data_IF_345412749250
#
_entry.id   IF_345412749250
#
_cell.length_a   1.000
_cell.length_b   1.000
_cell.length_c   1.000
_cell.angle_alpha   90.00
_cell.angle_beta   90.00
_cell.angle_gamma   90.00
#
_symmetry.space_group_name_H-M   'P 1'
#
loop_
_entity.id
_entity.type
_entity.pdbx_description
1 polymer ?
#
# COMPACT_ATOMS: atom_id res chain seq x y z
N UNK A 1 -9.63 25.49 -5.12
CA UNK A 1 -10.20 24.35 -4.17
C UNK A 1 -10.99 23.54 -4.66
N UNK A 2 -12.19 24.38 -5.10
CA UNK A 2 -13.45 23.79 -5.45
C UNK A 2 -13.62 23.09 -6.75
N UNK A 3 -13.00 23.01 -7.99
CA UNK A 3 -12.68 22.74 -9.31
C UNK A 3 -11.63 21.44 -8.78
N UNK A 4 -11.21 21.33 -8.04
CA UNK A 4 -10.68 19.67 -7.99
C UNK A 4 -11.38 19.06 -7.14
N UNK A 5 -12.40 19.48 -6.33
CA UNK A 5 -13.08 18.08 -5.33
C UNK A 5 -14.54 17.80 -6.58
N UNK A 6 -15.06 19.07 -7.29
CA UNK A 6 -16.16 19.02 -8.80
C UNK A 6 -15.49 17.50 -9.86
N UNK A 7 -14.07 17.45 -9.95
CA UNK A 7 -13.55 16.20 -10.98
C UNK A 7 -13.55 15.41 -10.37
N UNK A 8 -13.09 15.16 -8.47
CA UNK A 8 -12.91 14.00 -7.95
C UNK A 8 -14.26 13.17 -8.07
N UNK A 9 -15.17 13.83 -7.85
CA UNK A 9 -16.54 12.88 -7.55
C UNK A 9 -17.43 12.75 -9.13
N UNK A 10 -16.64 13.33 -10.45
CA UNK A 10 -17.21 13.38 -11.32
C UNK A 10 -16.31 11.79 -11.74
N UNK A 11 -15.30 12.02 -11.41
CA UNK A 11 -14.23 10.73 -11.85
C UNK A 11 -14.90 9.13 -10.77
N UNK A 12 -15.54 9.44 -9.84
CA UNK A 12 -15.88 8.36 -9.05
C UNK A 12 -17.49 8.25 -9.04
N UNK A 13 -18.51 9.06 -9.85
CA UNK A 13 -19.62 8.72 -9.78
C UNK A 13 -19.74 8.09 -11.18
N UNK A 14 -19.19 8.54 -12.29
CA UNK A 14 -19.60 8.43 -13.61
C UNK A 14 -18.99 6.54 -14.05
N UNK A 15 -17.61 6.28 -13.67
CA UNK A 15 -17.67 5.12 -13.74
C UNK A 15 -18.36 3.85 -13.00
N UNK A 16 -18.97 4.12 -11.81
CA UNK A 16 -20.11 3.33 -11.14
C UNK A 16 -21.18 3.43 -11.68
N UNK A 17 -21.89 4.70 -12.18
CA UNK A 17 -22.94 4.53 -12.92
C UNK A 17 -22.83 3.52 -14.29
N UNK A 18 -22.03 3.79 -14.53
CA UNK A 18 -21.75 2.86 -16.10
C UNK A 18 -21.78 1.66 -15.38
N UNK A 19 -20.99 1.28 -14.59
CA UNK A 19 -21.12 -0.38 -14.13
C UNK A 19 -22.32 -0.83 -13.50
N UNK A 20 -22.69 0.09 -12.90
CA UNK A 20 -24.06 -0.58 -12.58
C UNK A 20 -24.97 -0.80 -14.06
N UNK A 21 -25.18 0.32 -14.76
CA UNK A 21 -26.30 -0.03 -16.04
C UNK A 21 -25.70 -1.51 -16.80
N UNK A 22 -24.23 -0.76 -16.93
CA UNK A 22 -23.71 -2.15 -18.39
C UNK A 22 -23.84 -3.21 -17.25
N UNK A 23 -23.76 -3.47 -16.00
CA UNK A 23 -23.46 -4.74 -15.20
C UNK A 23 -24.95 -5.07 -15.10
N UNK A 24 -25.78 -4.84 -14.87
CA UNK A 24 -27.39 -5.31 -14.69
C UNK A 24 -27.68 -5.60 -16.22
N UNK A 25 -27.61 -4.91 -17.26
CA UNK A 25 -27.92 -4.75 -18.55
C UNK A 25 -27.50 -6.24 -19.20
N UNK A 26 -26.51 -6.59 -19.23
CA UNK A 26 -25.48 -7.43 -19.27
C UNK A 26 -25.96 -8.90 -18.83
N UNK A 27 -25.89 -9.08 -17.25
CA UNK A 27 -27.00 -10.12 -16.97
C UNK A 27 -27.56 -10.26 -17.37
N UNK A 28 -28.94 -9.18 -17.63
CA UNK A 28 -29.76 -9.52 -18.19
C UNK A 28 -29.93 -10.52 -19.35
N UNK A 29 -28.99 -9.55 -20.47
CA UNK A 29 -29.22 -10.08 -21.76
C UNK A 29 -28.49 -11.58 -21.96
N UNK A 30 -26.77 -11.70 -21.23
CA UNK A 30 -26.47 -13.09 -20.86
C UNK A 30 -27.63 -14.16 -20.32
N UNK A 31 -28.60 -13.73 -19.37
CA UNK A 31 -29.74 -14.81 -18.93
C UNK A 31 -30.72 -14.51 -20.35
N UNK A 32 -31.14 -14.19 -20.94
CA UNK A 32 -31.91 -14.25 -21.88
C UNK A 32 -31.28 -15.29 -23.58
N UNK A 33 -30.33 -14.60 -23.65
CA UNK A 33 -29.75 -14.96 -24.87
C UNK A 33 -28.91 -16.29 -24.84
N UNK A 34 -27.89 -16.50 -23.64
CA UNK A 34 -26.51 -17.20 -23.36
C UNK A 34 -27.73 -18.82 -22.74
N UNK A 35 -28.36 -18.09 -21.49
CA UNK A 35 -28.58 -19.44 -20.56
C UNK A 35 -30.63 -19.68 -20.81
N UNK A 36 -30.97 -19.11 -21.82
CA UNK A 36 -32.33 -19.17 -22.58
C UNK A 36 -33.12 -19.32 -21.33
N UNK A 37 -33.11 -18.13 -19.94
CA UNK A 37 -34.16 -18.08 -18.69
C UNK A 37 -35.36 -17.41 -19.12
N UNK A 38 -36.31 -18.00 -18.55
CA UNK A 38 -37.54 -17.05 -18.57
C UNK A 38 -37.31 -15.16 -18.31
N UNK A 39 -37.75 -14.55 -18.80
CA UNK A 39 -38.21 -13.01 -18.98
C UNK A 39 -38.15 -12.41 -17.25
N UNK A 40 -38.72 -12.99 -16.39
CA UNK A 40 -39.26 -13.10 -15.18
C UNK A 40 -37.42 -12.88 -14.10
N UNK A 41 -37.22 -14.40 -14.53
CA UNK A 41 -35.88 -14.55 -13.65
C UNK A 41 -34.65 -13.70 -14.11
N UNK A 42 -34.63 -13.66 -15.53
CA UNK A 42 -33.79 -12.59 -15.55
C UNK A 42 -33.82 -11.44 -15.64
N UNK A 43 -34.96 -10.60 -15.35
CA UNK A 43 -35.16 -9.49 -14.81
C UNK A 43 -34.81 -9.59 -13.42
N UNK A 44 -35.68 -10.13 -12.31
CA UNK A 44 -35.06 -10.52 -11.04
C UNK A 44 -32.91 -10.41 -11.01
N UNK A 45 -32.44 -11.48 -11.73
CA UNK A 45 -31.27 -11.62 -11.53
C UNK A 45 -30.08 -10.35 -12.18
N UNK A 46 -30.78 -9.30 -13.68
CA UNK A 46 -30.12 -8.68 -13.79
C UNK A 46 -30.43 -7.02 -12.12
N UNK A 47 -31.96 -6.97 -11.89
CA UNK A 47 -32.03 -6.09 -10.61
C UNK A 47 -31.44 -6.75 -9.46
N UNK A 48 -31.12 -7.73 -9.17
CA UNK A 48 -30.04 -8.68 -7.81
C UNK A 48 -28.75 -7.47 -8.24
N UNK A 49 -28.07 -7.79 -9.41
CA UNK A 49 -26.68 -7.54 -9.99
C UNK A 49 -26.84 -6.00 -9.82
N UNK A 50 -27.46 -5.10 -10.54
CA UNK A 50 -27.40 -3.38 -10.51
C UNK A 50 -28.02 -3.16 -8.84
N UNK A 51 -28.34 -3.93 -7.94
CA UNK A 51 -28.36 -3.47 -6.52
C UNK A 51 -27.13 -3.89 -6.11
N UNK A 52 -26.79 -4.94 -6.10
CA UNK A 52 -25.38 -5.12 -5.69
C UNK A 52 -23.98 -4.62 -5.94
N UNK A 53 -24.47 -4.84 -7.07
CA UNK A 53 -22.92 -3.29 -7.63
C UNK A 53 -23.29 -1.35 -7.19
N UNK A 54 -24.64 -1.20 -7.38
CA UNK A 54 -24.60 0.12 -6.47
C UNK A 54 -24.85 0.39 -5.24
N UNK A 55 -24.80 -0.89 -4.52
CA UNK A 55 -24.09 -1.28 -2.88
C UNK A 55 -22.68 -1.23 -2.93
N UNK A 56 -21.87 -1.93 -3.47
CA UNK A 56 -20.31 -1.58 -3.49
C UNK A 56 -20.10 -0.83 -4.04
N UNK A 57 -20.75 0.48 -4.98
CA UNK A 57 -20.01 1.45 -4.88
C UNK A 57 -20.37 2.87 -3.97
N UNK A 58 -21.29 2.83 -3.46
CA UNK A 58 -21.90 3.22 -2.14
C UNK A 58 -20.40 2.68 -1.30
N UNK A 59 -20.19 1.47 -0.90
CA UNK A 59 -19.22 1.51 -0.07
C UNK A 59 -17.75 2.20 -0.32
N UNK A 60 -17.45 1.79 -1.53
CA UNK A 60 -16.31 2.58 -2.00
C UNK A 60 -16.20 4.34 -2.03
N UNK A 61 -17.08 4.88 -1.81
CA UNK A 61 -17.54 6.35 -1.81
C UNK A 61 -17.27 6.52 -0.51
N UNK A 62 -18.02 5.69 0.10
CA UNK A 62 -17.80 6.11 1.97
C UNK A 62 -16.78 5.91 2.13
N UNK A 63 -15.65 5.03 1.71
CA UNK A 63 -13.83 4.90 2.25
C UNK A 63 -13.42 5.97 1.79
N UNK A 64 -13.47 6.36 0.28
CA UNK A 64 -13.03 7.69 -0.26
C UNK A 64 -12.88 9.05 0.55
N UNK A 65 -14.58 9.08 0.87
CA UNK A 65 -14.93 10.29 1.58
C UNK A 65 -13.82 10.01 2.89
N UNK A 66 -13.77 9.29 3.77
CA UNK A 66 -13.60 8.99 5.01
C UNK A 66 -11.74 9.00 5.00
N UNK A 67 -11.22 8.84 3.82
CA UNK A 67 -9.96 8.83 3.33
C UNK A 67 -8.75 7.65 4.12
N UNK A 68 -10.15 6.22 3.89
CA UNK A 68 -9.64 5.22 4.03
C UNK A 68 -9.09 3.55 3.52
N UNK A 69 -8.85 4.39 2.12
CA UNK A 69 -8.28 3.61 0.95
C UNK A 69 -7.18 2.97 1.61
N UNK A 70 -6.74 1.66 0.90
CA UNK A 70 -5.17 1.49 1.37
C UNK A 70 -3.89 2.09 0.68
N UNK A 71 -2.97 2.43 0.82
CA UNK A 71 -1.78 2.99 -0.32
C UNK A 71 -2.22 4.37 -0.87
N UNK A 72 -1.68 4.45 -1.99
CA UNK A 72 -1.91 5.97 -2.53
C UNK A 72 -3.68 5.53 -3.67
N UNK A 73 -4.25 4.72 -3.20
CA UNK A 73 -5.50 4.36 -4.13
C UNK A 73 -6.44 5.52 -4.25
N UNK A 74 -6.78 6.46 -3.27
CA UNK A 74 -7.37 7.37 -3.04
C UNK A 74 -7.09 8.65 -4.25
N UNK A 75 -5.90 8.70 -4.60
CA UNK A 75 -5.23 9.07 -5.59
C UNK A 75 -5.25 8.92 -7.04
N UNK A 76 -5.50 7.65 -6.81
CA UNK A 76 -5.42 6.90 -8.74
C UNK A 76 -6.65 5.64 -8.44
N UNK A 77 -7.75 6.41 -8.36
CA UNK A 77 -9.26 5.64 -8.77
C UNK A 77 -9.39 4.58 -9.48
N UNK A 78 -8.74 5.07 -10.79
CA UNK A 78 -8.64 4.34 -12.16
C UNK A 78 -8.01 2.94 -12.28
N UNK A 79 -7.24 2.79 -11.23
CA UNK A 79 -6.40 1.59 -10.88
C UNK A 79 -7.55 0.54 -10.65
N UNK A 80 -8.09 0.82 -9.79
CA UNK A 80 -9.21 0.33 -9.17
C UNK A 80 -10.69 0.04 -10.64
N UNK A 81 -11.34 0.68 -10.61
CA UNK A 81 -12.11 1.01 -12.05
C UNK A 81 -11.98 -0.43 -12.89
N UNK A 82 -10.42 0.11 -13.31
CA UNK A 82 -9.71 -1.08 -14.31
C UNK A 82 -9.96 -2.46 -13.77
N UNK A 83 -9.42 -2.62 -12.87
CA UNK A 83 -9.33 -3.89 -11.59
C UNK A 83 -11.50 -4.65 -11.46
N UNK A 84 -12.09 -3.54 -11.53
CA UNK A 84 -13.38 -3.77 -11.16
C UNK A 84 -13.82 -4.30 -12.81
N UNK A 85 -13.93 -3.44 -13.71
CA UNK A 85 -14.02 -4.09 -15.65
C UNK A 85 -13.74 -5.02 -15.66
N UNK A 86 -12.80 -5.76 -15.16
CA UNK A 86 -11.83 -7.02 -15.59
C UNK A 86 -12.64 -8.17 -14.78
N UNK A 87 -12.58 -7.73 -13.57
CA UNK A 87 -13.22 -8.62 -12.47
C UNK A 87 -14.86 -9.06 -13.60
N UNK A 88 -15.77 -8.26 -13.85
CA UNK A 88 -16.73 -8.06 -13.88
C UNK A 88 -16.92 -8.67 -15.57
N UNK A 89 -16.25 -8.26 -16.01
CA UNK A 89 -16.27 -9.36 -17.37
C UNK A 89 -16.15 -10.73 -17.24
N UNK A 90 -14.49 -10.90 -16.57
CA UNK A 90 -14.63 -12.42 -15.61
C UNK A 90 -15.67 -13.04 -14.86
N UNK A 91 -16.36 -12.49 -14.36
CA UNK A 91 -17.42 -12.89 -13.83
C UNK A 91 -18.43 -13.38 -14.29
N UNK A 92 -18.88 -12.57 -16.04
CA UNK A 92 -19.72 -12.75 -16.82
C UNK A 92 -19.24 -14.08 -17.94
N UNK A 93 -18.11 -14.26 -17.66
CA UNK A 93 -17.73 -15.55 -18.48
C UNK A 93 -17.42 -16.35 -18.01
N UNK A 94 -17.44 -16.94 -16.49
CA UNK A 94 -17.80 -17.46 -15.43
C UNK A 94 -18.92 -18.82 -15.93
N UNK A 95 -19.93 -17.46 -16.42
CA UNK A 95 -20.94 -18.63 -17.02
C UNK A 95 -20.97 -19.47 -17.90
N UNK A 96 -19.97 -19.42 -18.59
CA UNK A 96 -19.40 -20.63 -19.78
C UNK A 96 -18.45 -21.38 -19.74
N UNK A 97 -17.69 -21.07 -18.50
CA UNK A 97 -16.72 -21.96 -17.27
C UNK A 97 -17.19 -22.65 -16.32
N UNK A 98 -16.81 -24.05 -16.37
CA UNK A 98 -16.99 -25.03 -15.03
C UNK A 98 -16.59 -24.34 -13.69
N UNK A 99 -17.41 -24.66 -12.57
CA UNK A 99 -17.22 -23.55 -11.44
C UNK A 99 -16.14 -24.19 -11.14
N UNK A 100 -15.77 -25.44 -10.82
CA UNK A 100 -14.46 -26.03 -10.03
C UNK A 100 -13.25 -25.22 -10.61
N UNK A 101 -13.41 -24.28 -12.05
CA UNK A 101 -12.39 -23.99 -12.59
C UNK A 101 -12.15 -22.40 -12.19
N UNK A 102 -12.97 -21.58 -11.72
CA UNK A 102 -13.06 -20.07 -11.15
C UNK A 102 -11.95 -19.88 -10.73
N UNK A 103 -10.98 -18.90 -10.71
CA UNK A 103 -9.96 -18.31 -10.03
C UNK A 103 -10.11 -16.90 -9.84
N UNK A 104 -11.61 -16.97 -8.54
CA UNK A 104 -11.85 -16.04 -7.74
C UNK A 104 -11.20 -15.47 -6.93
N UNK A 105 -10.24 -16.46 -6.00
CA UNK A 105 -9.45 -16.07 -5.24
C UNK A 105 -8.21 -15.25 -5.92
N UNK A 106 -8.22 -15.06 -7.38
CA UNK A 106 -7.45 -13.63 -7.75
C UNK A 106 -8.29 -12.27 -8.03
N UNK A 107 -9.65 -12.68 -7.78
CA UNK A 107 -10.65 -11.65 -7.94
C UNK A 107 -10.65 -10.87 -6.52
N UNK A 108 -10.57 -11.48 -5.33
CA UNK A 108 -10.81 -10.69 -4.27
C UNK A 108 -9.44 -10.15 -4.24
N UNK A 109 -8.42 -10.63 -4.14
CA UNK A 109 -6.82 -10.22 -3.81
C UNK A 109 -6.55 -8.92 -4.55
N UNK A 110 -7.27 -8.61 -6.14
CA UNK A 110 -6.71 -7.76 -6.72
C UNK A 110 -7.97 -6.36 -6.53
N UNK A 111 -8.88 -7.32 -6.02
CA UNK A 111 -10.06 -5.85 -5.45
C UNK A 111 -9.29 -4.94 -4.63
N UNK A 112 -8.88 -6.15 -3.46
CA UNK A 112 -8.68 -5.64 -2.17
C UNK A 112 -7.83 -4.39 -2.03
N UNK A 113 -6.61 -5.32 -3.03
CA UNK A 113 -5.10 -4.52 -3.23
C UNK A 113 -5.14 -3.12 -3.60
N UNK A 114 -5.60 -2.86 -4.41
CA UNK A 114 -6.17 -1.86 -5.35
C UNK A 114 -7.48 -0.80 -4.63
N UNK A 115 -8.04 -1.02 -3.77
CA UNK A 115 -8.72 -0.26 -2.93
C UNK A 115 -8.59 -0.07 -1.33
N UNK A 116 -9.23 -0.89 -0.27
CA UNK A 116 -8.91 -1.60 0.98
C UNK A 116 -10.01 -2.91 1.18
N UNK A 117 -9.28 -3.57 2.12
CA UNK A 117 -10.36 -4.89 2.22
C UNK A 117 -11.90 -5.41 2.56
N UNK A 118 -12.51 -4.19 2.88
CA UNK A 118 -13.30 -3.85 2.86
C UNK A 118 -14.32 -4.01 1.73
N UNK A 119 -14.21 -2.66 0.90
CA UNK A 119 -14.50 -2.49 -0.34
C UNK A 119 -13.99 -3.73 -1.68
N UNK A 120 -13.00 -4.38 -1.47
CA UNK A 120 -12.43 -5.55 -2.18
C UNK A 120 -13.32 -6.64 -2.00
N UNK A 121 -13.45 -7.19 -0.36
CA UNK A 121 -14.39 -8.12 -0.92
C UNK A 121 -15.85 -8.02 -0.89
N UNK A 122 -16.69 -6.69 -0.73
CA UNK A 122 -17.93 -6.04 -1.16
C UNK A 122 -17.86 -6.25 -2.87
N UNK A 123 -16.94 -5.76 -3.41
CA UNK A 123 -17.29 -5.82 -5.06
C UNK A 123 -16.86 -7.09 -5.56
N UNK A 124 -16.22 -8.28 -4.93
CA UNK A 124 -15.60 -9.46 -5.31
C UNK A 124 -16.66 -10.39 -4.73
N UNK A 125 -17.42 -10.32 -4.12
CA UNK A 125 -18.86 -11.24 -3.08
C UNK A 125 -20.00 -10.69 -4.27
N UNK A 126 -19.83 -9.24 -4.62
CA UNK A 126 -21.27 -9.77 -5.89
C UNK A 126 -20.94 -9.68 -7.08
N UNK A 127 -19.26 -10.07 -7.69
CA UNK A 127 -19.18 -10.63 -8.74
C UNK A 127 -19.14 -11.97 -8.65
N UNK A 128 -18.74 -12.63 -7.75
CA UNK A 128 -19.16 -13.99 -7.39
C UNK A 128 -20.41 -14.49 -7.26
N UNK A 129 -21.34 -13.56 -6.74
CA UNK A 129 -23.05 -13.57 -7.11
C UNK A 129 -23.51 -13.43 -8.15
N UNK A 130 -22.98 -12.47 -9.02
CA UNK A 130 -23.53 -12.68 -10.52
C UNK A 130 -22.64 -14.06 -11.25
N UNK A 131 -21.28 -14.34 -10.78
CA UNK A 131 -20.88 -15.56 -11.35
C UNK A 131 -21.88 -17.08 -10.97
N UNK A 132 -22.66 -17.01 -10.31
CA UNK A 132 -23.72 -18.18 -9.34
C UNK A 132 -24.94 -17.91 -9.87
N UNK A 133 -25.53 -16.87 -10.48
CA UNK A 133 -27.03 -16.71 -10.78
C UNK A 133 -27.54 -17.73 -11.66
N UNK A 134 -26.19 -18.26 -12.24
CA UNK A 134 -26.74 -19.42 -13.47
C UNK A 134 -27.19 -20.78 -13.34
N UNK A 135 -27.28 -20.90 -12.19
CA UNK A 135 -27.91 -22.39 -11.84
C UNK A 135 -26.91 -23.15 -11.00
N UNK A 136 -26.24 -22.33 -10.63
CA UNK A 136 -25.03 -22.84 -9.65
C UNK A 136 -25.49 -23.06 -8.05
N UNK A 137 -24.49 -24.29 -7.39
CA UNK A 137 -25.19 -24.50 -6.14
C UNK A 137 -24.69 -23.24 -5.32
N UNK A 138 -25.58 -23.40 -3.76
CA UNK A 138 -25.20 -21.94 -3.01
C UNK A 138 -23.35 -22.26 -2.12
N UNK A 139 -23.30 -24.11 -2.51
CA UNK A 139 -21.99 -24.21 -1.69
C UNK A 139 -20.66 -23.98 -2.54
N UNK A 140 -20.74 -23.75 -3.79
CA UNK A 140 -20.13 -22.52 -4.50
C UNK A 140 -19.71 -21.43 -4.51
N UNK A 141 -21.13 -20.89 -4.11
CA UNK A 141 -20.82 -19.18 -4.12
C UNK A 141 -19.82 -19.31 -2.45
N UNK A 142 -20.43 -20.15 -1.14
CA UNK A 142 -19.23 -20.05 -0.33
C UNK A 142 -18.10 -20.86 -0.55
N UNK A 143 -17.61 -21.51 -0.96
CA UNK A 143 -16.43 -22.03 -1.35
C UNK A 143 -15.49 -20.69 -1.60
N UNK A 144 -16.26 -20.12 -2.72
CA UNK A 144 -15.02 -19.08 -3.37
C UNK A 144 -15.15 -17.97 -2.56
N UNK A 145 -16.01 -17.59 -1.86
CA UNK A 145 -16.02 -16.28 -1.07
C UNK A 145 -15.50 -16.46 0.50
N UNK A 146 -15.67 -17.53 1.27
CA UNK A 146 -14.60 -18.25 2.32
C UNK A 146 -13.00 -18.08 2.22
N UNK A 147 -12.41 -18.74 0.94
CA UNK A 147 -11.53 -18.72 0.10
C UNK A 147 -10.82 -17.22 -0.48
N UNK A 148 -11.63 -16.77 -0.87
CA UNK A 148 -11.14 -15.12 -1.51
C UNK A 148 -10.98 -14.18 -0.47
N UNK A 149 -11.92 -14.26 0.44
CA UNK A 149 -12.31 -13.62 1.77
C UNK A 149 -10.59 -13.51 2.97
N UNK A 150 -10.48 -15.50 2.88
CA UNK A 150 -9.12 -15.73 3.48
C UNK A 150 -7.77 -14.92 2.81
N UNK A 151 -7.90 -15.25 2.01
CA UNK A 151 -7.15 -14.56 0.84
C UNK A 151 -6.48 -12.99 0.64
N UNK A 152 -7.62 -12.62 0.67
CA UNK A 152 -7.85 -10.90 1.02
C UNK A 152 -6.69 -10.30 2.36
N UNK A 153 -7.57 -11.07 3.04
CA UNK A 153 -6.71 -11.02 4.55
C UNK A 153 -5.17 -10.94 4.66
N UNK A 154 -4.86 -12.30 4.13
CA UNK A 154 -3.80 -12.53 4.03
C UNK A 154 -2.67 -11.79 3.19
N UNK A 155 -3.06 -11.00 2.44
CA UNK A 155 -2.45 -9.65 1.36
C UNK A 155 -2.77 -7.91 1.72
N UNK A 156 -3.62 -7.96 2.78
CA UNK A 156 -4.08 -6.62 3.49
C UNK A 156 -2.56 -5.90 3.22
N UNK A 157 -1.60 -6.29 3.54
CA UNK A 157 -0.26 -5.56 4.21
C UNK A 157 0.45 -6.12 3.85
N UNK A 158 1.01 -6.38 2.31
CA UNK A 158 2.39 -6.40 1.63
C UNK A 158 3.46 -5.80 2.72
N UNK A 159 4.09 -5.50 3.32
CA UNK A 159 5.10 -4.84 4.14
C UNK A 159 6.47 -4.66 3.20
N UNK A 160 7.34 -4.02 3.66
CA UNK A 160 8.65 -3.76 2.52
C UNK A 160 9.50 -5.25 2.77
N UNK A 161 9.17 -5.93 3.49
CA UNK A 161 9.45 -7.31 3.39
C UNK A 161 8.77 -8.38 2.56
N UNK A 162 8.60 -7.81 1.29
CA UNK A 162 7.55 -8.66 0.57
C UNK A 162 7.58 -10.26 0.54
N UNK A 163 7.57 -10.78 1.79
CA UNK A 163 7.28 -12.00 2.20
C UNK A 163 5.91 -12.58 1.36
N UNK A 164 5.78 -12.85 0.41
CA UNK A 164 4.80 -13.21 -0.34
C UNK A 164 4.35 -15.10 -0.53
N UNK A 165 5.42 -15.75 -0.29
CA UNK A 165 5.84 -17.06 -0.46
C UNK A 165 4.94 -17.87 0.62
N UNK A 166 4.28 -17.40 2.04
CA UNK A 166 3.62 -17.82 3.00
C UNK A 166 2.11 -17.29 2.65
N UNK A 167 1.94 -16.45 2.69
CA UNK A 167 0.37 -16.08 1.85
C UNK A 167 -0.32 -16.55 0.62
N UNK A 168 0.87 -16.78 -0.19
CA UNK A 168 0.18 -17.53 -1.67
C UNK A 168 0.11 -19.08 -0.81
N UNK A 169 1.07 -19.67 -0.07
CA UNK A 169 0.99 -21.03 -0.13
C UNK A 169 -0.52 -21.27 0.99
N UNK A 170 -0.76 -20.54 1.84
CA UNK A 170 -1.79 -20.33 2.75
C UNK A 170 -3.41 -20.29 1.90
N UNK A 171 -3.37 -19.49 0.94
CA UNK A 171 -4.27 -18.67 0.41
C UNK A 171 -4.77 -20.14 -0.74
N UNK A 172 -3.70 -20.77 -1.33
CA UNK A 172 -3.72 -21.48 -2.42
C UNK A 172 -4.02 -23.51 -1.64
N UNK A 173 -3.72 -23.39 -0.47
CA UNK A 173 -4.28 -24.54 0.64
C UNK A 173 -5.45 -24.64 1.05
N UNK A 174 -6.28 -23.32 1.29
CA UNK A 174 -7.42 -22.79 1.62
C UNK A 174 -8.42 -23.02 0.53
N UNK A 175 -8.17 -22.89 -0.81
CA UNK A 175 -8.76 -23.31 -1.76
C UNK A 175 -8.75 -24.30 -2.13
N UNK A 176 -7.88 -25.32 -2.29
CA UNK A 176 -7.50 -26.44 -2.06
C UNK A 176 -8.69 -27.17 -1.48
N UNK A 177 -9.07 -27.27 -0.16
CA UNK A 177 -9.73 -27.49 1.00
C UNK A 177 -11.19 -27.45 0.27
N UNK A 178 -11.38 -25.99 0.29
CA UNK A 178 -12.89 -25.47 -0.04
C UNK A 178 -13.24 -26.14 -1.19
N UNK A 179 -12.73 -26.53 -1.97
CA UNK A 179 -12.66 -27.37 -3.75
C UNK A 179 -12.97 -28.91 -3.54
N UNK A 180 -12.08 -29.81 -2.62
CA UNK A 180 -11.82 -30.71 -1.64
C UNK A 180 -13.57 -31.04 -1.59
N UNK A 181 -14.00 -29.88 -0.51
CA UNK A 181 -15.04 -29.99 0.51
C UNK A 181 -16.35 -30.12 -0.76
N UNK A 182 -16.58 -29.06 -1.38
CA UNK A 182 -17.91 -28.59 -2.40
C UNK A 182 -17.71 -29.44 -3.53
N UNK A 183 -16.92 -29.52 -4.42
CA UNK A 183 -16.73 -29.77 -5.68
C UNK A 183 -16.51 -31.46 -5.60
N UNK A 184 -15.30 -31.84 -4.84
CA UNK A 184 -14.93 -33.53 -4.67
C UNK A 184 -15.91 -34.19 -3.70
N UNK A 185 -16.10 -33.80 -2.61
CA UNK A 185 -16.94 -35.13 -1.94
C UNK A 185 -18.36 -34.55 -1.85
N UNK A 186 -19.39 -33.96 -2.60
CA UNK A 186 -20.52 -33.75 -2.91
C UNK A 186 -21.17 -33.81 -4.20
N UNK A 187 -19.82 -34.67 -4.90
CA UNK A 187 -20.30 -35.53 -6.40
C UNK A 187 -20.19 -36.75 -6.84
N UNK A 188 -19.72 -37.40 -5.57
CA UNK A 188 -20.04 -38.85 -5.79
C UNK A 188 -18.88 -39.59 -4.10
N UNK A 189 -19.53 -40.91 -4.01
CA UNK A 189 -19.37 -41.46 -2.71
C UNK A 189 -17.91 -42.41 -2.76
N UNK A 190 -17.70 -42.42 -4.02
CA UNK A 190 -15.99 -42.33 -4.17
C UNK A 190 -15.34 -41.60 -4.65
N UNK A 191 -14.00 -41.30 -3.71
CA UNK A 191 -12.90 -40.46 -4.24
C UNK A 191 -12.04 -40.81 -5.65
N UNK A 192 -12.16 -40.25 -6.86
CA UNK A 192 -11.32 -40.72 -7.84
C UNK A 192 -10.33 -39.36 -8.46
N UNK A 193 -8.89 -39.82 -8.90
CA UNK A 193 -7.55 -38.91 -8.80
C UNK A 193 -8.73 -38.06 -10.23
N UNK A 194 -9.16 -38.37 -11.03
CA UNK A 194 -9.57 -37.52 -12.42
C UNK A 194 -10.88 -36.48 -11.89
N UNK A 195 -11.44 -36.58 -10.34
CA UNK A 195 -12.48 -35.37 -9.86
C UNK A 195 -11.24 -34.01 -9.48
N UNK A 196 -10.12 -34.59 -9.45
CA UNK A 196 -8.88 -33.40 -8.69
C UNK A 196 -8.31 -33.04 -9.92
N UNK A 197 -8.78 -33.20 -11.33
CA UNK A 197 -8.39 -32.55 -12.26
C UNK A 197 -8.37 -31.15 -12.28
N UNK A 198 -9.49 -30.59 -12.59
CA UNK A 198 -10.13 -29.24 -12.52
C UNK A 198 -9.59 -28.53 -11.31
N UNK A 199 -9.74 -29.27 -10.06
CA UNK A 199 -9.44 -28.18 -8.70
C UNK A 199 -7.85 -27.58 -8.95
N UNK A 200 -7.02 -29.04 -8.66
CA UNK A 200 -5.89 -28.75 -9.56
C UNK A 200 -5.57 -27.70 -11.09
N UNK A 201 -6.08 -27.27 -11.66
CA UNK A 201 -5.73 -27.18 -12.86
C UNK A 201 -6.41 -25.27 -12.08
N UNK A 202 -7.53 -25.62 -11.31
CA UNK A 202 -7.76 -23.60 -10.90
C UNK A 202 -6.79 -23.17 -9.17
N UNK A 203 -5.58 -24.07 -9.06
CA UNK A 203 -4.91 -23.99 -7.53
C UNK A 203 -3.63 -23.26 -8.89
N UNK A 204 -3.28 -23.77 -9.86
CA UNK A 204 -2.13 -23.48 -11.22
C UNK A 204 -2.33 -22.17 -11.47
N UNK A 205 -3.50 -22.31 -11.89
CA UNK A 205 -4.19 -20.87 -12.94
C UNK A 205 -4.22 -19.38 -11.66
N UNK A 206 -4.76 -19.61 -10.26
CA UNK A 206 -5.13 -19.22 -9.24
C UNK A 206 -4.17 -18.66 -8.79
N UNK A 207 -2.67 -19.81 -8.62
CA UNK A 207 -1.43 -18.95 -7.91
C UNK A 207 -0.55 -18.46 -9.53
N UNK A 208 -0.71 -18.20 -10.40
CA UNK A 208 -0.29 -17.67 -11.77
C UNK A 208 -1.02 -16.37 -11.61
N UNK A 209 -2.01 -16.19 -11.42
CA UNK A 209 -2.63 -15.04 -10.95
C UNK A 209 -2.44 -14.36 -10.21
N UNK A 210 -2.09 -14.93 -9.09
CA UNK A 210 -1.80 -14.13 -7.81
C UNK A 210 -0.90 -13.30 -7.89
N UNK A 211 0.38 -14.52 -8.36
CA UNK A 211 2.49 -13.50 -8.76
C UNK A 211 1.68 -12.61 -9.53
N UNK A 212 1.19 -12.54 -10.45
CA UNK A 212 1.31 -11.50 -11.69
C UNK A 212 0.27 -10.49 -11.11
N UNK A 213 -0.46 -10.55 -10.61
CA UNK A 213 -1.23 -9.25 -9.39
C UNK A 213 -0.45 -8.52 -9.29
N UNK A 214 0.29 -9.61 -8.03
CA UNK A 214 1.35 -9.24 -7.15
C UNK A 214 2.26 -8.15 -7.59
N UNK A 215 3.18 -9.37 -8.76
CA UNK A 215 4.18 -8.50 -9.55
C UNK A 215 3.82 -6.77 -9.86
N UNK A 216 2.44 -6.99 -10.60
CA UNK A 216 2.39 -5.42 -11.19
C UNK A 216 1.58 -4.38 -10.02
N UNK A 217 1.11 -5.11 -8.61
CA UNK A 217 0.66 -4.35 -8.15
C UNK A 217 2.42 -3.48 -7.22
N UNK A 218 3.06 -4.53 -6.69
CA UNK A 218 4.73 -4.47 -6.51
C UNK A 218 4.97 -3.52 -7.23
N UNK A 219 5.08 -3.17 -8.48
CA UNK A 219 5.66 -2.26 -8.96
C UNK A 219 4.82 -1.17 -9.66
N UNK A 220 3.74 -0.84 -9.62
CA UNK A 220 2.84 -0.11 -9.68
C UNK A 220 2.82 0.93 -8.51
N UNK A 221 2.66 0.38 -7.38
CA UNK A 221 2.37 1.02 -5.82
C UNK A 221 3.27 0.92 -4.84
N UNK A 222 4.16 -0.04 -4.71
CA UNK A 222 4.90 -0.57 -3.79
C UNK A 222 6.48 0.01 -3.78
N UNK A 223 6.72 -0.16 -5.06
CA UNK A 223 8.08 0.09 -5.86
C UNK A 223 8.42 1.52 -6.13
N UNK A 224 6.88 2.11 -6.71
CA UNK A 224 7.19 3.27 -7.85
C UNK A 224 7.63 4.35 -7.56
N UNK A 225 8.46 4.58 -5.91
CA UNK A 225 9.64 5.42 -6.13
C UNK A 225 10.87 5.39 -5.45
N UNK A 226 10.82 4.02 -5.73
CA UNK A 226 12.55 3.46 -5.38
C UNK A 226 13.48 3.37 -6.14
N UNK A 227 12.81 3.74 -8.02
CA UNK A 227 13.74 3.91 -8.65
C UNK A 227 14.65 5.71 -8.35
N UNK A 228 13.37 6.10 -8.11
CA UNK A 228 13.53 7.76 -7.44
C UNK A 228 14.46 7.94 -6.07
N UNK A 229 14.70 7.04 -5.00
CA UNK A 229 14.82 7.21 -3.97
C UNK A 229 16.20 6.66 -4.28
N UNK A 230 16.61 5.37 -5.20
CA UNK A 230 17.90 5.16 -5.49
C UNK A 230 19.01 6.59 -6.18
N UNK A 231 17.79 7.12 -6.88
CA UNK A 231 18.69 8.42 -7.50
C UNK A 231 18.88 9.57 -6.37
N UNK A 232 18.09 9.70 -5.68
CA UNK A 232 18.08 11.15 -4.57
C UNK A 232 18.73 10.99 -3.66
N UNK A 233 19.07 9.59 -3.07
CA UNK A 233 20.07 8.99 -1.94
C UNK A 233 21.01 8.86 -2.39
N UNK A 234 21.62 8.89 -3.88
CA UNK A 234 22.86 9.38 -4.23
C UNK A 234 23.90 10.05 -4.38
N UNK A 235 24.65 10.09 -3.40
CA UNK A 235 25.55 11.40 -2.84
C UNK A 235 26.10 12.14 -4.74
N UNK A 236 26.05 11.27 -5.22
CA UNK A 236 26.51 11.73 -6.74
C UNK A 236 25.49 12.67 -7.99
N UNK A 237 24.19 12.59 -7.04
CA UNK A 237 23.10 13.28 -7.01
C UNK A 237 23.38 14.63 -7.97
N UNK A 238 22.82 14.90 -9.29
CA UNK A 238 23.15 16.58 -9.28
C UNK A 238 22.92 17.64 -8.66
N UNK A 239 22.07 17.33 -7.96
CA UNK A 239 21.81 18.41 -6.89
C UNK A 239 22.13 18.19 -5.73
N UNK A 240 22.85 16.52 -4.84
CA UNK A 240 23.61 17.23 -4.16
C UNK A 240 25.43 17.30 -4.82
N UNK A 241 25.48 17.30 -5.62
CA UNK A 241 26.85 17.40 -6.15
C UNK A 241 26.89 19.34 -6.15
N UNK A 242 26.02 19.66 -6.81
CA UNK A 242 25.55 21.21 -6.77
C UNK A 242 26.29 21.47 -5.21
N UNK A 243 25.15 20.86 -4.14
CA UNK A 243 25.04 21.57 -2.74
C UNK A 243 26.18 21.26 -1.94
N UNK A 244 27.15 20.16 -2.42
CA UNK A 244 28.43 19.71 -1.56
C UNK A 244 29.33 21.21 -2.34
N UNK A 245 29.54 22.09 -3.73
CA UNK A 245 30.15 22.62 -4.36
C UNK A 245 29.69 24.11 -3.43
N UNK A 246 28.77 24.25 -3.13
CA UNK A 246 28.18 25.68 -2.56
C UNK A 246 28.47 25.86 -1.47
N UNK A 247 28.11 24.81 -0.43
CA UNK A 247 28.31 24.47 1.14
C UNK A 247 28.42 22.99 1.57
N UNK A 248 29.78 22.99 1.39
CA UNK A 248 30.90 21.69 1.80
C UNK A 248 30.31 21.62 3.33
N UNK A 249 30.55 22.84 4.06
CA UNK A 249 29.91 22.29 5.55
C UNK A 249 28.87 22.05 5.97
N UNK A 250 27.51 22.62 5.70
CA UNK A 250 26.04 22.09 5.65
C UNK A 250 26.05 21.30 4.57
N UNK A 251 26.66 20.42 3.76
CA UNK A 251 26.49 19.55 3.28
C UNK A 251 27.27 18.04 4.50
N UNK A 252 27.91 18.15 4.48
CA UNK A 252 28.75 16.79 4.96
C UNK A 252 27.30 17.03 6.75
N UNK A 253 27.04 18.11 6.65
CA UNK A 253 26.16 17.90 8.29
C UNK A 253 24.84 17.02 7.70
N UNK A 254 24.43 17.57 6.57
CA UNK A 254 23.21 17.02 5.88
C UNK A 254 23.03 15.43 5.57
N UNK A 255 24.61 14.50 4.93
CA UNK A 255 24.97 13.58 5.34
C UNK A 255 24.95 12.80 6.33
N UNK A 256 25.67 13.12 7.33
CA UNK A 256 25.56 12.79 8.32
C UNK A 256 24.09 12.41 9.59
N UNK A 257 23.48 13.76 9.07
CA UNK A 257 21.78 13.59 9.23
C UNK A 257 21.06 12.44 9.09
N UNK A 258 21.80 12.39 7.74
CA UNK A 258 21.25 11.17 6.77
C UNK A 258 21.26 9.68 7.21
N UNK A 259 22.57 9.49 7.93
CA UNK A 259 23.25 8.42 8.56
C UNK A 259 22.37 8.21 9.36
N UNK A 260 21.86 9.20 10.22
CA UNK A 260 21.46 8.96 11.44
C UNK A 260 19.65 8.75 11.22
N UNK A 261 19.18 9.24 10.45
CA UNK A 261 18.06 8.85 9.71
C UNK A 261 17.65 7.49 9.33
N UNK A 262 18.53 7.20 8.37
CA UNK A 262 18.72 5.76 8.03
C UNK A 262 18.54 4.80 9.14
N UNK A 263 19.82 4.91 10.00
CA UNK A 263 20.15 3.81 11.33
C UNK A 263 18.84 3.87 11.81
N UNK A 264 18.10 4.87 12.14
CA UNK A 264 16.96 4.81 13.59
C UNK A 264 15.70 4.56 12.60
N UNK A 265 15.66 4.73 11.33
CA UNK A 265 14.68 4.09 10.82
C UNK A 265 14.73 3.09 10.43
N UNK A 266 15.40 2.00 10.01
CA UNK A 266 15.84 0.53 10.29
C UNK A 266 15.39 0.24 11.50
N UNK A 267 15.76 0.66 12.66
CA UNK A 267 15.17 0.04 14.00
C UNK A 267 14.24 0.50 14.48
N UNK A 268 13.33 1.46 14.14
CA UNK A 268 11.86 1.68 14.08
C UNK A 268 11.13 1.27 13.14
N UNK A 269 11.33 0.67 12.23
CA UNK A 269 10.25 -0.03 11.46
C UNK A 269 10.25 0.90 10.76
N UNK A 270 10.42 2.09 10.29
CA UNK A 270 10.10 3.61 9.80
C UNK A 270 10.42 3.69 7.99
N UNK A 271 9.63 4.30 7.00
CA UNK A 271 10.13 4.42 6.00
C UNK A 271 11.84 4.76 5.59
N UNK A 272 12.31 4.00 5.55
CA UNK A 272 13.66 4.31 5.63
C UNK A 272 14.63 5.22 4.35
N UNK A 273 13.48 5.02 3.38
CA UNK A 273 14.43 5.55 1.79
C UNK A 273 14.07 7.15 1.76
N UNK A 274 12.48 6.94 2.32
CA UNK A 274 12.00 8.73 2.57
C UNK A 274 12.96 9.42 3.66
N UNK A 275 13.02 9.07 4.74
CA UNK A 275 13.87 9.53 5.83
C UNK A 275 15.20 9.83 5.50
N UNK A 276 16.34 8.29 4.79
CA UNK A 276 17.38 9.32 4.73
C UNK A 276 17.32 10.57 3.48
N UNK A 277 16.40 10.30 2.54
CA UNK A 277 16.17 11.69 1.42
C UNK A 277 15.71 12.64 2.06
N UNK A 278 14.98 12.32 3.03
CA UNK A 278 14.60 13.57 3.66
C UNK A 278 15.88 14.37 4.60
N UNK A 279 16.84 13.39 5.50
CA UNK A 279 17.88 13.61 5.68
C UNK A 279 19.14 14.46 4.63
N UNK A 280 18.82 14.33 3.84
CA UNK A 280 19.97 14.76 2.83
C UNK A 280 19.38 16.48 2.16
N UNK A 281 18.42 16.41 2.12
CA UNK A 281 17.70 17.56 1.44
C UNK A 281 17.18 18.52 2.32
N UNK A 282 16.97 18.34 3.72
CA UNK A 282 16.54 19.16 4.28
C UNK A 282 16.37 20.23 4.72
N UNK A 283 17.92 20.81 4.48
CA UNK A 283 17.93 22.39 4.57
C UNK A 283 18.14 22.90 2.59
N UNK A 284 19.34 23.61 2.87
CA UNK A 284 19.71 23.91 1.36
C UNK A 284 19.27 23.15 -0.12
N UNK A 285 19.26 21.73 0.09
CA UNK A 285 18.88 20.75 -0.87
C UNK A 285 17.34 20.77 -0.96
N UNK A 286 17.10 21.17 -0.04
CA UNK A 286 15.21 21.28 -0.80
C UNK A 286 15.05 22.53 -1.65
N UNK A 287 15.74 23.51 -1.89
CA UNK A 287 15.57 24.72 -2.50
C UNK A 287 16.00 24.52 -3.73
N UNK A 288 17.61 24.32 -3.57
CA UNK A 288 17.89 23.56 -4.84
C UNK A 288 17.38 22.25 -5.70
N UNK A 289 16.42 21.65 -5.02
CA UNK A 289 15.56 20.70 -5.69
C UNK A 289 14.80 21.27 -6.55
N UNK A 290 13.67 22.46 -6.00
CA UNK A 290 13.09 23.17 -6.29
C UNK A 290 13.12 23.82 -7.38
N UNK A 291 14.77 24.81 -7.50
CA UNK A 291 14.98 24.87 -8.54
C UNK A 291 15.77 24.17 -9.73
N UNK A 292 15.52 23.18 -9.47
CA UNK A 292 16.19 22.16 -10.83
C UNK A 292 15.33 21.23 -11.42
N UNK A 293 14.98 21.77 -12.91
CA UNK A 293 13.57 21.57 -13.52
C UNK A 293 13.76 20.07 -13.92
N UNK A 294 12.40 19.16 -14.05
CA UNK A 294 11.89 18.13 -14.00
C UNK A 294 12.92 16.66 -12.99
N UNK A 295 12.96 17.58 -11.97
CA UNK A 295 13.15 16.61 -10.40
C UNK A 295 12.33 17.02 -9.16
N UNK A 296 11.30 16.02 -8.99
CA UNK A 296 10.39 16.12 -7.83
C UNK A 296 10.72 15.04 -6.73
N UNK A 297 10.48 15.43 -5.78
CA UNK A 297 10.59 15.00 -4.52
C UNK A 297 9.06 13.70 -4.33
N UNK A 298 9.69 12.17 -4.54
CA UNK A 298 8.66 11.35 -3.60
C UNK A 298 7.93 11.94 -3.04
N UNK A 299 6.73 11.16 -2.83
CA UNK A 299 5.02 11.78 -2.05
C UNK A 299 5.72 11.68 -0.05
N UNK A 300 6.77 10.41 0.12
CA UNK A 300 6.81 10.25 1.44
C UNK A 300 8.06 10.89 1.45
N UNK A 301 8.94 11.73 0.68
CA UNK A 301 10.06 12.73 1.52
C UNK A 301 9.29 14.38 0.87
N UNK A 302 8.55 14.21 0.39
CA UNK A 302 7.87 15.46 0.48
C UNK A 302 7.35 15.71 1.86
N UNK A 303 6.50 14.73 1.91
CA UNK A 303 5.03 14.92 3.60
C UNK A 303 6.37 15.12 4.62
N UNK A 304 7.57 14.81 4.52
CA UNK A 304 8.41 15.05 5.75
C UNK A 304 8.93 16.01 5.68
N UNK A 305 9.68 16.28 4.80
CA UNK A 305 10.38 17.65 4.05
C UNK A 305 9.11 19.08 4.54
N UNK A 306 8.31 19.13 4.16
CA UNK A 306 6.94 20.26 4.16
C UNK A 306 6.56 19.90 5.57
N UNK A 307 6.57 19.23 6.60
CA UNK A 307 5.97 19.04 7.81
C UNK A 307 7.47 19.91 8.37
N UNK A 308 8.24 19.26 8.29
CA UNK A 308 9.59 19.73 8.59
C UNK A 308 10.04 21.58 8.42
N UNK A 309 9.63 21.83 7.44
CA UNK A 309 9.72 23.02 7.00
C UNK A 309 8.41 24.32 8.18
N UNK A 310 7.20 23.65 7.54
CA UNK A 310 5.97 24.18 7.78
C UNK A 310 5.62 24.18 9.02
N UNK A 311 5.97 23.59 9.95
CA UNK A 311 4.83 23.05 11.07
C UNK A 311 5.73 23.51 12.65
N UNK A 312 5.09 23.90 13.74
CA UNK A 312 5.15 24.38 15.19
C UNK A 312 5.65 22.79 15.76
N UNK A 313 4.76 21.55 15.41
CA UNK A 313 4.47 20.50 15.66
C UNK A 313 4.38 19.65 15.02
N UNK A 314 5.02 18.43 14.96
CA UNK A 314 5.00 17.62 14.12
C UNK A 314 4.41 16.39 14.91
N UNK A 315 3.52 16.05 13.80
CA UNK A 315 3.00 14.84 13.59
C UNK A 315 3.38 13.21 13.07
N UNK A 316 4.13 12.88 11.98
CA UNK A 316 5.22 12.18 11.71
C UNK A 316 5.99 11.32 12.33
N UNK A 317 6.14 10.74 12.75
CA UNK A 317 7.19 9.63 13.39
C UNK A 317 8.88 10.15 12.73
N UNK A 318 8.50 9.72 11.42
CA UNK A 318 9.26 10.03 10.56
C UNK A 318 10.11 11.51 10.73
N UNK A 319 9.49 12.70 10.38
CA UNK A 319 9.68 13.79 10.61
C UNK A 319 10.27 13.93 12.01
N UNK A 320 10.00 13.79 13.30
CA UNK A 320 9.97 13.83 14.38
C UNK A 320 11.65 13.23 14.33
N UNK A 321 12.13 11.77 14.10
CA UNK A 321 13.60 11.21 13.26
C UNK A 321 14.38 12.42 12.81
N UNK A 322 13.85 13.01 11.77
CA UNK A 322 14.80 13.69 11.03
C UNK A 322 14.69 15.41 12.12
N UNK A 323 14.45 15.49 12.73
CA UNK A 323 14.48 16.59 13.54
C UNK A 323 15.08 16.51 14.85
N UNK A 324 15.58 15.18 15.16
CA UNK A 324 16.12 14.56 16.42
C UNK A 324 18.02 14.26 16.05
N UNK A 325 17.68 13.55 14.82
CA UNK A 325 19.13 13.75 13.96
C UNK A 325 20.04 15.44 13.38
N UNK A 326 19.04 15.83 12.87
CA UNK A 326 19.77 17.25 12.44
C UNK A 326 19.82 18.12 13.74
N UNK A 327 19.20 18.03 15.01
CA UNK A 327 19.50 18.50 16.34
C UNK A 327 20.96 17.45 16.92
N UNK A 328 20.65 16.74 17.32
CA UNK A 328 21.79 16.21 17.27
C UNK A 328 23.25 16.01 16.56
N UNK A 329 23.69 15.91 15.55
CA UNK A 329 24.42 16.36 14.81
C UNK A 329 24.83 17.29 14.25
N UNK A 330 24.15 18.80 14.54
CA UNK A 330 24.02 19.93 14.63
C UNK A 330 24.88 20.72 16.13
N UNK A 331 24.56 19.91 16.96
CA UNK A 331 24.82 20.64 18.37
C UNK A 331 26.27 19.69 18.56
N UNK A 332 26.53 17.96 18.05
CA UNK A 332 28.37 17.63 17.99
C UNK A 332 29.06 18.25 17.31
N UNK A 333 28.82 18.53 16.08
CA UNK A 333 29.77 19.35 15.17
C UNK A 333 30.45 20.45 15.53
N UNK A 334 28.96 21.16 15.89
CA UNK A 334 29.52 22.43 16.78
C UNK A 334 30.45 22.87 18.27
N UNK A 335 29.97 21.72 18.55
CA UNK A 335 31.26 21.16 19.86
C UNK A 335 32.10 20.74 19.30
N UNK A 336 32.84 20.07 18.30
CA UNK A 336 33.58 19.76 17.80
C UNK A 336 34.46 21.27 17.48
N UNK A 337 33.42 21.56 16.53
CA UNK A 337 34.20 23.07 16.01
C UNK A 337 35.20 23.65 17.21
N UNK A 338 34.44 24.14 18.04
CA UNK A 338 34.29 25.19 19.32
C UNK A 338 35.86 24.31 20.04
N UNK A 339 35.54 23.07 20.54
CA UNK A 339 36.63 22.35 21.47
C UNK A 339 37.44 21.11 20.89
N UNK A 340 38.24 21.71 19.33
CA UNK A 340 38.70 20.51 18.74
C UNK A 340 39.15 19.62 19.45
N UNK A 341 40.28 19.83 20.45
CA UNK A 341 40.79 19.12 21.47
C UNK A 341 40.40 18.27 22.09
N UNK A 342 39.14 18.54 22.70
CA UNK A 342 38.57 17.79 23.97
C UNK A 342 37.52 16.81 23.27
N UNK A 343 37.57 15.71 23.89
CA UNK A 343 36.27 14.65 23.53
C UNK A 343 34.97 14.69 24.33
N UNK A 344 34.07 15.14 23.68
CA UNK A 344 32.89 15.87 24.51
C UNK A 344 32.24 14.02 25.21
N UNK A 345 31.70 14.51 26.42
CA UNK A 345 30.58 13.31 26.67
C UNK A 345 29.34 13.55 25.97
N UNK A 346 29.25 12.76 24.55
CA UNK A 346 28.35 12.59 23.90
C UNK A 346 26.69 12.25 24.50
N UNK A 347 27.20 11.47 25.78
CA UNK A 347 25.88 10.60 26.26
C UNK A 347 25.12 11.81 26.91
N UNK A 348 25.74 12.86 27.71
CA UNK A 348 25.32 14.31 28.78
C UNK A 348 24.94 15.29 27.29
N UNK A 349 25.37 15.17 26.19
CA UNK A 349 24.82 15.76 25.12
C UNK A 349 23.69 15.66 24.23
N UNK A 350 23.68 14.29 24.62
CA UNK A 350 22.37 13.92 23.81
C UNK A 350 21.33 14.11 24.91
N UNK A 351 21.49 13.69 25.81
CA UNK A 351 20.15 13.92 27.47
C UNK A 351 19.66 15.06 27.28
N UNK A 352 21.05 16.07 27.28
CA UNK A 352 20.11 17.65 27.34
C UNK A 352 19.61 17.62 25.99
N UNK A 353 19.97 16.86 24.75
CA UNK A 353 19.03 17.61 23.42
C UNK A 353 17.82 17.05 23.71
N UNK A 354 17.84 15.83 24.12
CA UNK A 354 16.44 15.26 24.29
C UNK A 354 15.21 16.05 25.19
N UNK A 355 16.05 16.25 26.14
CA UNK A 355 15.75 16.99 27.57
C UNK A 355 14.75 18.04 26.84
N UNK A 356 15.39 18.99 26.59
CA UNK A 356 14.78 20.17 25.45
C UNK A 356 14.06 20.45 24.75
N UNK A 357 14.07 18.95 23.73
CA UNK A 357 13.31 19.06 22.81
C UNK A 357 12.19 18.40 23.64
N UNK A 358 12.08 17.92 24.92
CA UNK A 358 10.57 17.62 25.17
C UNK A 358 10.11 18.43 26.17
N UNK A 359 10.99 19.00 26.73
CA UNK A 359 10.27 20.74 26.99
C UNK A 359 9.36 21.79 26.36
N UNK A 360 9.94 21.53 25.00
CA UNK A 360 8.86 22.69 24.12
C UNK A 360 7.77 21.91 23.78
N UNK A 361 7.81 20.76 23.85
CA UNK A 361 6.25 19.92 23.43
C UNK A 361 5.72 20.24 21.69
N UNK A 362 7.02 19.75 20.76
CA UNK A 362 6.83 20.03 19.58
C UNK A 362 6.00 18.77 19.03
N UNK A 363 6.44 17.55 19.90
CA UNK A 363 6.26 16.07 19.06
C UNK A 363 4.98 15.81 19.82
N UNK A 364 4.18 16.57 20.83
CA UNK A 364 2.94 16.56 21.48
C UNK A 364 1.77 15.74 20.61
N UNK A 365 1.51 15.94 19.23
CA UNK A 365 0.98 14.79 18.79
C UNK A 365 1.28 14.32 17.63
N UNK A 366 2.41 13.91 17.71
CA UNK A 366 3.44 13.19 17.09
C UNK A 366 2.98 11.63 17.29
N UNK A 367 2.38 10.06 16.19
CA UNK A 367 2.67 9.24 16.10
C UNK A 367 3.80 8.51 16.73
N UNK A 368 4.85 8.86 16.74
CA UNK A 368 5.96 8.04 17.85
C UNK A 368 5.93 8.02 19.09
N UNK A 369 5.74 6.25 19.05
CA UNK A 369 5.59 5.94 20.08
C UNK A 369 6.56 6.04 21.44
N UNK A 370 6.25 6.08 23.27
CA UNK A 370 7.31 6.26 23.96
C UNK A 370 8.68 5.55 23.87
N UNK A 371 8.18 4.24 23.52
CA UNK A 371 9.00 3.33 23.33
C UNK A 371 10.18 3.37 21.64
N UNK A 372 9.80 4.19 21.20
CA UNK A 372 10.44 4.46 20.13
C UNK A 372 11.01 5.86 20.24
N UNK A 373 10.40 6.61 20.93
CA UNK A 373 11.44 7.86 21.46
C UNK A 373 12.75 7.40 22.33
N UNK A 374 12.61 6.23 22.95
CA UNK A 374 13.30 5.63 24.13
C UNK A 374 14.46 4.89 23.10
N UNK A 375 14.30 4.41 22.31
CA UNK A 375 14.83 3.38 21.49
C UNK A 375 15.99 4.47 20.26
N UNK A 376 15.34 5.32 19.89
CA UNK A 376 16.02 6.88 19.20
C UNK A 376 17.01 7.08 19.71
N UNK A 377 17.07 7.68 21.33
CA UNK A 377 18.08 8.35 22.14
C UNK A 377 18.96 7.34 22.51
N UNK A 378 18.61 6.10 22.84
CA UNK A 378 19.63 4.87 22.91
C UNK A 378 20.56 4.81 21.88
N UNK A 379 19.79 5.27 20.35
CA UNK A 379 20.94 4.54 19.20
C UNK A 379 21.84 5.92 19.30
N UNK A 380 21.56 6.79 19.38
CA UNK A 380 22.20 8.01 19.16
C UNK A 380 23.43 7.70 20.34
N UNK A 381 22.99 7.35 21.84
CA UNK A 381 24.34 7.03 22.51
C UNK A 381 25.31 6.17 22.06
N UNK A 382 24.73 4.95 21.67
CA UNK A 382 25.70 3.86 20.85
C UNK A 382 26.88 4.26 19.60
N UNK A 383 26.50 5.09 18.99
CA UNK A 383 26.89 5.51 18.24
C UNK A 383 28.67 6.44 18.16
N UNK A 384 29.24 6.38 19.62
CA UNK A 384 30.35 7.15 20.01
C UNK A 384 31.28 7.10 18.75
N UNK A 385 32.02 5.65 18.25
CA UNK A 385 32.46 5.41 16.88
C UNK A 385 32.49 6.42 15.88
N UNK A 386 30.90 6.56 15.81
CA UNK A 386 30.61 7.20 14.65
C UNK A 386 31.11 8.84 14.70
N UNK A 387 30.58 9.81 16.11
CA UNK A 387 31.06 10.82 16.19
C UNK A 387 32.72 10.98 16.19
N UNK A 388 33.91 9.89 16.96
CA UNK A 388 35.16 9.87 17.00
C UNK A 388 35.53 10.13 15.64
N UNK A 389 34.52 9.87 14.19
CA UNK A 389 34.80 9.70 13.28
C UNK A 389 34.48 11.36 12.49
N UNK A 390 33.91 11.89 13.12
CA UNK A 390 33.15 13.79 12.21
C UNK A 390 34.21 14.00 13.13
N UNK A 391 35.58 14.09 14.08
CA UNK A 391 36.27 14.92 14.57
C UNK A 391 37.62 14.88 13.35
#
# INVERSE_FOLDING_TARGET
MKNKEKNGFSRLLLPEMLTVLIGGAAVYGLGLLGKQLSVENALRDAVMAALGLAVSGFFLRREVVDSRLDYDNGEHLMRFWTAVWCSLLFSLACAFLPAGGWPFLAVFVVLSLFSNLSVGIVFSGVFLMIATLWGQSVGIFFLYFISGVFAACLFQHLEQEFAIGIPLFLSLFCLLLCETANVVLLANEHLSLEQFLVPAANLIVSGILLLGILKIFSGTVVFRDRVKYLELNDTENQVLVKYREEDRSEYFLCVHTAYFCERIANKLELDRDALKCAGLYHRKGWDLMQETPDMEFPAGASEILEEYKGTRKYKKAETAVLYCSDAVVSAILLLLQKEPEKKPDYEQVIDRIFERIREKGIFSECDLSLRGWNRMQKIFKEEKLYYDFLR
#
